data_IF_766566679545
#
_entry.id   IF_766566679545
#
_cell.length_a   1.000
_cell.length_b   1.000
_cell.length_c   1.000
_cell.angle_alpha   90.00
_cell.angle_beta   90.00
_cell.angle_gamma   90.00
#
_symmetry.space_group_name_H-M   'P 1'
#
loop_
_entity.id
_entity.type
_entity.pdbx_description
1 polymer ?
#
# COMPACT_ATOMS: atom_id res chain seq x y z
N UNK A 1 -16.41 -8.36 18.41
CA UNK A 1 -17.75 -8.80 18.06
C UNK A 1 -18.06 -10.57 18.47
N UNK A 2 -17.39 -10.71 17.53
CA UNK A 2 -17.10 -12.52 17.19
C UNK A 2 -17.60 -12.88 18.86
N UNK A 3 -16.48 -12.82 20.13
CA UNK A 3 -17.23 -13.07 21.12
C UNK A 3 -18.24 -12.92 21.73
N UNK A 4 -18.83 -11.37 21.74
CA UNK A 4 -20.09 -10.87 21.94
C UNK A 4 -21.11 -12.13 21.40
N UNK A 5 -21.03 -12.02 20.13
CA UNK A 5 -22.07 -13.32 19.08
C UNK A 5 -22.19 -14.45 20.07
N UNK A 6 -20.83 -15.04 20.10
CA UNK A 6 -20.80 -16.24 20.36
C UNK A 6 -21.23 -16.51 22.24
N UNK A 7 -20.77 -15.54 23.05
CA UNK A 7 -21.91 -15.13 24.44
C UNK A 7 -23.11 -14.93 24.25
N UNK A 8 -23.67 -14.95 23.66
CA UNK A 8 -24.94 -14.44 23.65
C UNK A 8 -25.51 -15.76 23.18
N UNK A 9 -25.23 -16.75 22.24
CA UNK A 9 -25.29 -17.51 21.57
C UNK A 9 -25.52 -18.75 22.95
N UNK A 10 -24.15 -18.78 24.20
CA UNK A 10 -24.11 -19.42 25.28
C UNK A 10 -24.83 -19.13 26.13
N UNK A 11 -25.07 -18.17 26.19
CA UNK A 11 -26.61 -17.40 27.15
C UNK A 11 -27.61 -17.94 27.27
N UNK A 12 -28.12 -17.91 25.84
CA UNK A 12 -29.12 -18.94 25.08
C UNK A 12 -29.69 -20.19 25.16
N UNK A 13 -28.49 -21.09 25.78
CA UNK A 13 -28.09 -22.66 25.98
C UNK A 13 -27.76 -22.88 23.97
N UNK A 14 -26.96 -22.25 23.40
CA UNK A 14 -26.61 -22.64 22.12
C UNK A 14 -24.70 -22.80 22.18
N UNK A 15 -25.00 -23.75 21.71
CA UNK A 15 -23.34 -23.91 21.50
C UNK A 15 -23.07 -23.84 20.20
N UNK A 16 -22.80 -22.70 20.22
CA UNK A 16 -22.18 -22.13 18.53
C UNK A 16 -21.07 -23.19 17.88
N UNK A 17 -20.88 -23.31 16.90
CA UNK A 17 -20.05 -24.28 16.10
C UNK A 17 -19.11 -23.37 15.77
N UNK A 18 -17.77 -24.23 15.78
CA UNK A 18 -16.96 -23.29 15.80
C UNK A 18 -16.11 -23.10 14.37
N UNK A 19 -14.99 -22.32 14.23
CA UNK A 19 -15.16 -21.94 12.35
C UNK A 19 -14.63 -22.72 11.17
N UNK A 20 -14.32 -23.66 12.00
CA UNK A 20 -13.80 -25.00 11.23
C UNK A 20 -15.09 -25.71 10.95
N UNK A 21 -16.01 -26.58 11.81
CA UNK A 21 -17.10 -26.43 11.57
C UNK A 21 -18.20 -26.17 10.63
N UNK A 22 -18.08 -24.88 10.62
CA UNK A 22 -18.81 -23.81 9.80
C UNK A 22 -18.53 -23.70 8.60
N UNK A 23 -17.48 -23.35 8.40
CA UNK A 23 -16.40 -23.28 7.32
C UNK A 23 -16.33 -24.36 6.10
N UNK A 24 -16.68 -25.62 6.29
CA UNK A 24 -16.75 -27.25 6.34
C UNK A 24 -18.12 -27.15 5.42
N UNK A 25 -19.38 -26.66 6.42
CA UNK A 25 -20.76 -27.31 6.27
C UNK A 25 -21.49 -25.90 5.30
N UNK A 26 -20.77 -24.65 5.24
CA UNK A 26 -21.53 -23.27 4.59
C UNK A 26 -20.48 -22.83 3.26
N UNK A 27 -21.61 -22.69 2.09
CA UNK A 27 -20.84 -22.29 1.20
C UNK A 27 -20.56 -20.99 1.42
N UNK A 28 -21.08 -20.30 2.06
CA UNK A 28 -20.61 -18.66 1.92
C UNK A 28 -19.13 -18.55 2.67
N UNK A 29 -19.00 -19.45 3.83
CA UNK A 29 -18.05 -19.65 4.52
C UNK A 29 -16.81 -20.09 3.61
N UNK A 30 -16.94 -20.97 3.37
CA UNK A 30 -16.17 -21.89 2.46
C UNK A 30 -15.52 -21.23 1.45
N UNK A 31 -16.17 -20.41 0.72
CA UNK A 31 -15.73 -19.32 -0.32
C UNK A 31 -15.51 -18.23 -0.26
N UNK A 32 -15.36 -17.64 1.51
CA UNK A 32 -15.37 -16.29 1.62
C UNK A 32 -13.83 -15.72 1.81
N UNK A 33 -13.94 -14.31 1.11
CA UNK A 33 -12.66 -13.67 1.04
C UNK A 33 -12.70 -12.65 1.48
N UNK A 34 -12.22 -12.03 2.35
CA UNK A 34 -12.13 -10.50 3.04
C UNK A 34 -12.18 -9.76 2.14
N UNK A 35 -11.11 -9.57 1.23
CA UNK A 35 -10.41 -8.69 0.17
C UNK A 35 -11.81 -8.22 -0.96
N UNK A 36 -12.74 -9.72 -1.54
CA UNK A 36 -13.83 -9.57 -1.99
C UNK A 36 -15.43 -9.49 -2.01
N UNK A 37 -15.26 -9.86 -0.34
CA UNK A 37 -16.68 -10.14 0.03
C UNK A 37 -17.60 -8.85 0.75
N UNK A 38 -18.51 -8.67 -0.04
CA UNK A 38 -19.44 -7.35 0.58
C UNK A 38 -20.17 -7.93 1.38
N UNK A 39 -21.05 -6.62 2.26
CA UNK A 39 -22.15 -6.75 2.91
C UNK A 39 -23.21 -7.48 2.51
N UNK A 40 -23.30 -7.06 1.31
CA UNK A 40 -24.53 -7.55 0.01
C UNK A 40 -23.78 -9.05 -0.33
N UNK A 41 -23.17 -9.68 -0.30
CA UNK A 41 -22.96 -11.08 -0.52
C UNK A 41 -23.46 -11.83 0.94
N UNK A 42 -22.94 -11.50 1.56
CA UNK A 42 -23.72 -12.02 2.92
C UNK A 42 -25.05 -11.92 3.02
N UNK A 43 -25.46 -10.81 2.90
CA UNK A 43 -27.43 -10.73 3.32
C UNK A 43 -27.77 -11.49 2.18
N UNK A 44 -27.37 -11.97 0.66
CA UNK A 44 -27.76 -12.75 -0.23
C UNK A 44 -27.24 -14.18 -0.04
N UNK A 45 -26.00 -14.60 1.13
CA UNK A 45 -26.28 -15.67 1.37
C UNK A 45 -27.13 -16.05 2.33
N UNK A 46 -27.25 -15.11 3.52
CA UNK A 46 -28.59 -15.56 3.96
C UNK A 46 -30.05 -15.11 4.03
N UNK A 47 -30.19 -14.77 2.82
CA UNK A 47 -31.55 -15.03 2.13
C UNK A 47 -31.93 -16.19 1.16
N UNK A 48 -30.53 -16.59 0.46
CA UNK A 48 -30.44 -17.85 0.28
C UNK A 48 -30.49 -19.62 1.12
N UNK A 49 -30.10 -18.91 2.40
CA UNK A 49 -30.36 -20.12 3.60
C UNK A 49 -31.59 -20.35 3.47
N UNK A 50 -31.74 -22.21 3.18
CA UNK A 50 -32.80 -23.13 3.10
C UNK A 50 -33.21 -23.44 4.52
N UNK A 51 -32.73 -23.11 5.98
CA UNK A 51 -33.01 -23.41 7.11
C UNK A 51 -34.54 -23.31 7.37
N UNK A 52 -35.38 -24.47 7.20
CA UNK A 52 -36.61 -24.71 8.04
C UNK A 52 -36.94 -23.69 8.55
N UNK A 53 -36.52 -23.12 10.02
CA UNK A 53 -37.27 -22.57 10.81
C UNK A 53 -36.20 -20.98 11.21
N UNK A 54 -37.13 -20.25 11.75
CA UNK A 54 -36.87 -18.65 11.45
C UNK A 54 -35.63 -18.48 12.77
N UNK A 55 -36.16 -19.46 13.63
CA UNK A 55 -35.20 -19.53 15.13
C UNK A 55 -33.42 -20.08 14.34
N UNK A 56 -33.81 -21.43 13.46
CA UNK A 56 -32.33 -22.11 13.03
C UNK A 56 -31.33 -21.02 12.10
N UNK A 57 -32.36 -20.49 11.32
CA UNK A 57 -31.88 -19.30 10.21
C UNK A 57 -31.22 -18.08 11.23
N UNK A 58 -31.70 -17.61 12.17
CA UNK A 58 -31.29 -16.30 13.26
C UNK A 58 -30.08 -16.96 14.00
N UNK A 59 -29.57 -17.86 14.32
CA UNK A 59 -29.05 -18.45 15.22
C UNK A 59 -27.52 -19.23 13.98
N UNK A 60 -28.03 -19.38 12.79
CA UNK A 60 -26.71 -19.69 11.88
C UNK A 60 -26.36 -18.60 11.52
N UNK A 61 -27.48 -17.70 10.88
CA UNK A 61 -26.64 -16.09 10.62
C UNK A 61 -26.03 -15.40 11.98
N UNK A 62 -26.10 -15.51 12.69
CA UNK A 62 -25.76 -15.09 14.01
C UNK A 62 -24.04 -16.17 14.22
N UNK A 63 -24.18 -17.48 13.75
CA UNK A 63 -22.78 -18.37 13.62
C UNK A 63 -22.07 -17.82 13.03
N UNK A 64 -22.37 -17.39 11.21
CA UNK A 64 -21.66 -16.66 10.39
C UNK A 64 -21.53 -15.55 10.63
N UNK A 65 -21.96 -14.64 11.14
CA UNK A 65 -21.35 -13.05 11.56
C UNK A 65 -20.62 -13.29 12.53
N UNK A 66 -20.16 -14.15 13.25
CA UNK A 66 -19.39 -14.83 14.83
C UNK A 66 -18.10 -15.23 14.19
N UNK A 67 -18.17 -15.79 12.90
CA UNK A 67 -17.03 -16.45 11.98
C UNK A 67 -16.25 -15.34 10.93
N UNK A 68 -16.89 -14.86 10.46
CA UNK A 68 -16.79 -13.42 9.43
C UNK A 68 -16.03 -11.89 10.40
N UNK A 69 -16.62 -12.05 11.86
CA UNK A 69 -16.30 -11.47 12.63
C UNK A 69 -14.99 -11.56 12.79
N UNK A 70 -14.39 -12.88 13.33
CA UNK A 70 -13.08 -13.42 13.54
C UNK A 70 -12.33 -13.16 12.28
N UNK A 71 -12.80 -13.36 10.92
CA UNK A 71 -11.79 -13.43 10.06
C UNK A 71 -11.23 -11.85 9.59
N UNK A 72 -12.04 -10.70 9.65
CA UNK A 72 -11.82 -9.61 9.64
C UNK A 72 -11.09 -9.10 10.36
N UNK A 73 -11.06 -9.53 11.99
CA UNK A 73 -10.16 -9.11 13.08
C UNK A 73 -9.37 -9.93 13.19
N UNK A 74 -9.42 -10.84 11.98
CA UNK A 74 -7.59 -11.50 12.42
C UNK A 74 -6.40 -11.06 11.43
N UNK A 75 -7.10 -10.01 9.98
CA UNK A 75 -7.23 -9.73 8.89
C UNK A 75 -6.49 -8.13 9.47
N UNK A 76 -7.51 -7.68 10.27
CA UNK A 76 -7.23 -6.35 10.68
C UNK A 76 -5.93 -6.39 11.88
N UNK A 77 -6.05 -6.70 12.74
CA UNK A 77 -4.96 -6.95 13.26
C UNK A 77 -3.32 -7.43 12.93
N UNK A 78 -3.51 -7.99 11.87
CA UNK A 78 -2.28 -8.52 10.73
C UNK A 78 -2.15 -7.36 10.38
N UNK A 79 -2.71 -6.74 9.76
CA UNK A 79 -2.51 -5.30 8.74
C UNK A 79 -2.10 -4.01 10.17
N UNK A 80 -2.47 -4.50 11.12
CA UNK A 80 -1.62 -2.98 11.96
C UNK A 80 -0.56 -3.31 12.34
N UNK A 81 0.13 -4.64 12.76
CA UNK A 81 0.98 -5.07 12.79
C UNK A 81 2.71 -4.98 11.86
N UNK A 82 1.88 -5.32 10.61
CA UNK A 82 2.70 -4.86 9.35
C UNK A 82 2.48 -3.03 9.27
N UNK A 83 2.08 -2.43 9.38
CA UNK A 83 1.88 -1.16 9.73
C UNK A 83 2.95 -0.51 10.39
N UNK A 84 2.59 -1.23 11.89
CA UNK A 84 3.71 -0.83 12.64
C UNK A 84 5.00 -1.13 12.57
N UNK A 85 5.01 -2.37 12.25
CA UNK A 85 6.66 -2.43 11.61
C UNK A 85 6.99 -1.34 10.54
N UNK A 86 6.50 -1.26 9.61
CA UNK A 86 6.68 -0.28 8.75
C UNK A 86 7.11 1.38 9.22
N UNK A 87 6.30 1.42 9.70
CA UNK A 87 5.98 2.65 11.02
C UNK A 87 7.76 2.44 11.16
N UNK A 88 7.85 1.85 12.52
CA UNK A 88 9.42 1.67 12.95
C UNK A 88 10.31 1.89 12.28
N UNK A 89 10.84 1.02 10.50
CA UNK A 89 11.70 0.73 9.77
C UNK A 89 11.72 2.27 9.13
N UNK A 90 10.51 3.13 8.82
CA UNK A 90 10.79 4.15 8.45
C UNK A 90 11.19 5.14 9.66
N UNK A 91 10.90 5.00 10.98
CA UNK A 91 11.26 5.84 12.49
C UNK A 91 13.11 5.77 12.23
N UNK A 92 13.25 4.41 11.74
CA UNK A 92 14.83 4.29 11.99
C UNK A 92 15.81 4.57 11.01
N UNK A 93 14.89 4.66 9.83
CA UNK A 93 15.56 5.43 8.26
C UNK A 93 15.72 7.12 8.40
N UNK A 94 14.48 7.69 9.34
CA UNK A 94 14.84 9.18 9.39
C UNK A 94 15.63 9.16 10.24
N UNK A 95 16.04 8.60 11.33
CA UNK A 95 16.81 8.87 12.72
C UNK A 95 18.50 8.62 12.16
N UNK A 96 18.46 7.85 11.21
CA UNK A 96 20.02 7.58 10.48
C UNK A 96 20.35 8.90 9.84
N UNK A 97 19.06 9.03 8.95
CA UNK A 97 19.36 10.23 7.96
C UNK A 97 19.53 11.61 8.60
N UNK A 98 19.31 11.47 10.31
CA UNK A 98 19.40 12.88 10.85
C UNK A 98 20.61 12.62 11.23
N UNK A 99 21.18 11.31 11.63
CA UNK A 99 22.85 11.56 12.12
C UNK A 99 23.30 11.80 11.55
N UNK A 100 23.25 11.27 9.70
CA UNK A 100 23.88 11.60 8.63
C UNK A 100 23.96 13.04 8.29
N UNK A 101 23.49 13.98 8.38
CA UNK A 101 22.82 15.00 8.07
C UNK A 101 23.85 16.06 9.28
N UNK A 102 23.96 15.41 10.67
CA UNK A 102 24.63 16.39 11.79
C UNK A 102 25.71 16.13 11.21
N UNK A 103 26.57 14.63 10.98
CA UNK A 103 27.35 14.76 10.71
C UNK A 103 28.29 15.32 9.11
N UNK A 104 27.40 15.71 8.51
CA UNK A 104 27.87 16.28 7.04
C UNK A 104 27.55 17.90 7.86
N UNK A 105 26.73 18.41 8.04
CA UNK A 105 27.22 19.71 9.16
C UNK A 105 28.26 20.21 10.13
N UNK A 106 28.82 19.10 10.47
CA UNK A 106 29.61 19.13 11.13
C UNK A 106 30.91 19.07 10.39
N UNK A 107 31.18 18.67 9.23
CA UNK A 107 32.08 18.40 7.72
C UNK A 107 32.25 20.12 7.40
N UNK A 108 30.79 20.01 7.03
CA UNK A 108 30.89 21.44 5.93
C UNK A 108 31.51 22.37 7.18
N UNK A 109 30.77 23.03 8.46
CA UNK A 109 32.40 23.55 9.76
C UNK A 109 33.31 23.62 9.99
N UNK A 110 34.04 22.50 9.67
CA UNK A 110 35.50 21.98 9.46
C UNK A 110 36.04 22.25 8.38
N UNK A 111 35.31 22.77 6.78
CA UNK A 111 35.77 23.10 5.72
C UNK A 111 35.63 24.37 5.81
N UNK A 112 34.49 25.44 6.39
CA UNK A 112 34.52 26.66 6.45
C UNK A 112 35.73 27.14 6.96
N UNK A 113 35.75 26.45 8.50
CA UNK A 113 37.18 26.63 9.11
C UNK A 113 38.27 26.69 8.49
N UNK A 114 38.41 25.82 7.69
CA UNK A 114 39.67 25.73 6.90
C UNK A 114 40.10 26.35 5.87
N UNK A 115 38.95 27.34 4.92
CA UNK A 115 38.86 27.95 3.91
C UNK A 115 38.77 29.36 4.93
N UNK A 116 38.30 29.82 6.15
CA UNK A 116 38.73 30.78 6.27
C UNK A 116 40.88 31.26 6.88
N UNK A 117 40.97 30.41 6.73
CA UNK A 117 42.41 29.77 7.74
C UNK A 117 43.06 30.03 6.29
N UNK A 118 42.75 29.10 5.28
CA UNK A 118 43.08 29.34 3.91
C UNK A 118 43.29 30.87 2.84
N UNK A 119 42.33 31.43 3.58
CA UNK A 119 42.21 32.78 3.13
C UNK A 119 43.32 33.68 3.47
N UNK A 120 42.86 33.96 5.00
CA UNK A 120 44.00 34.72 5.46
C UNK A 120 44.98 34.61 5.49
N UNK A 121 45.39 33.20 5.33
CA UNK A 121 47.07 32.65 4.69
C UNK A 121 47.63 33.23 3.66
N UNK A 122 46.23 33.54 2.80
CA UNK A 122 46.61 34.15 1.13
C UNK A 122 46.79 35.64 1.35
N UNK A 123 46.02 36.09 2.09
CA UNK A 123 45.99 37.53 2.33
C UNK A 123 47.21 37.80 2.54
N UNK A 124 47.85 37.29 4.03
CA UNK A 124 48.85 37.71 4.70
C UNK A 124 50.11 37.38 3.10
N UNK A 125 50.31 36.58 2.47
CA UNK A 125 51.20 35.99 1.57
C UNK A 125 51.44 37.15 0.37
N UNK A 126 49.62 37.47 0.09
CA UNK A 126 50.07 38.06 -1.43
C UNK A 126 50.15 39.78 -0.53
N UNK A 127 49.37 40.08 0.25
CA UNK A 127 49.78 41.77 0.89
C UNK A 127 48.10 42.40 0.46
N UNK A 128 47.77 41.34 -0.01
CA UNK A 128 46.15 42.23 -0.40
C UNK A 128 45.28 42.84 0.81
N UNK A 129 45.86 44.20 1.23
CA UNK A 129 45.09 45.12 2.39
C UNK A 129 44.21 45.62 1.40
N UNK A 130 42.85 45.11 1.56
CA UNK A 130 41.30 46.05 1.22
C UNK A 130 41.31 46.20 2.44
N UNK A 131 40.90 47.63 3.52
CA UNK A 131 40.22 48.70 4.11
C UNK A 131 39.44 49.14 3.41
N UNK A 132 38.60 48.37 3.41
CA UNK A 132 37.28 49.09 2.97
C UNK A 132 36.50 49.75 4.04
N UNK A 133 36.97 50.15 5.06
CA UNK A 133 35.81 50.99 6.16
C UNK A 133 35.93 52.66 5.44
N UNK A 134 35.13 52.66 4.61
CA UNK A 134 34.41 54.66 4.43
C UNK A 134 33.27 54.35 3.85
N UNK A 135 31.80 54.63 4.41
CA UNK A 135 30.85 54.36 3.50
C UNK A 135 30.59 55.76 2.66
N UNK A 136 31.20 55.61 1.66
CA UNK A 136 31.12 56.74 0.70
C UNK A 136 29.85 57.00 0.33
N UNK A 137 28.98 57.98 0.77
CA UNK A 137 27.47 58.74 -0.73
C UNK A 137 28.59 59.30 -1.78
N UNK A 138 27.39 57.97 -2.49
CA UNK A 138 27.61 58.97 -3.85
C UNK A 138 26.69 58.94 -4.94
N UNK A 139 25.73 59.45 -4.53
CA UNK A 139 24.52 60.38 -5.59
C UNK A 139 24.20 59.50 -7.21
N UNK A 140 22.94 59.04 -7.11
CA UNK A 140 22.23 58.89 -8.45
C UNK A 140 23.06 59.05 -9.82
N UNK A 141 23.08 58.47 -10.69
CA UNK A 141 22.30 58.52 -12.04
C UNK A 141 21.52 57.76 -12.46
N UNK A 142 20.59 58.09 -12.92
CA UNK A 142 19.49 57.31 -13.75
C UNK A 142 19.77 57.22 -15.06
N UNK A 143 19.38 56.22 -16.03
CA UNK A 143 19.35 56.47 -17.76
C UNK A 143 20.29 55.40 -18.41
N UNK A 144 19.49 54.79 -19.36
CA UNK A 144 18.59 54.73 -19.93
C UNK A 144 18.62 53.44 -20.80
N UNK A 145 17.32 53.25 -21.34
CA UNK A 145 16.75 51.64 -21.90
C UNK A 145 17.49 50.79 -23.69
N UNK A 146 17.29 50.07 -23.66
CA UNK A 146 18.08 49.23 -24.55
C UNK A 146 17.52 48.00 -25.12
N UNK A 147 16.50 47.90 -25.81
CA UNK A 147 15.49 46.70 -26.44
C UNK A 147 16.10 45.47 -26.92
N UNK A 148 15.16 44.12 -27.02
CA UNK A 148 15.66 43.16 -27.52
C UNK A 148 16.13 43.25 -28.97
N UNK A 149 16.20 41.80 -29.45
CA UNK A 149 15.97 41.08 -30.79
C UNK A 149 16.48 39.63 -30.10
N UNK A 150 15.72 38.79 -31.42
CA UNK A 150 15.93 37.52 -30.85
C UNK A 150 17.03 36.21 -31.94
N UNK A 151 17.14 35.25 -31.50
CA UNK A 151 16.96 33.90 -32.67
C UNK A 151 17.99 33.79 -33.80
N UNK A 152 19.08 33.10 -33.81
CA UNK A 152 18.73 31.71 -34.52
C UNK A 152 19.55 30.59 -34.58
N UNK A 153 19.15 29.18 -34.22
CA UNK A 153 20.06 28.43 -34.13
C UNK A 153 20.67 27.45 -35.39
N UNK A 154 21.77 27.47 -35.67
CA UNK A 154 21.89 26.08 -36.94
C UNK A 154 23.72 26.06 -36.45
N UNK A 155 24.14 24.64 -36.58
CA UNK A 155 23.94 23.98 -37.04
C UNK A 155 25.19 22.62 -36.83
N UNK A 156 25.41 21.47 -35.99
CA UNK A 156 26.34 20.74 -36.04
C UNK A 156 27.47 20.50 -36.80
N UNK A 157 28.97 20.63 -36.00
CA UNK A 157 29.77 19.67 -36.81
C UNK A 157 30.52 19.62 -35.09
N UNK A 158 30.72 18.16 -34.63
CA UNK A 158 31.50 16.97 -34.16
C UNK A 158 31.96 16.08 -34.69
N UNK A 159 32.88 15.03 -34.85
CA UNK A 159 33.92 15.08 -33.51
C UNK A 159 35.89 15.41 -33.97
N UNK A 160 36.53 16.06 -33.06
CA UNK A 160 38.01 15.15 -33.50
C UNK A 160 38.18 15.02 -31.67
N UNK A 161 38.67 13.75 -31.04
CA UNK A 161 38.73 12.83 -29.88
C UNK A 161 40.65 13.12 -30.41
N UNK A 162 41.00 13.32 -28.85
CA UNK A 162 41.90 13.81 -28.51
C UNK A 162 42.30 13.27 -27.00
N UNK A 163 41.87 11.92 -26.53
CA UNK A 163 42.44 11.08 -25.76
C UNK A 163 43.59 11.73 -25.06
N UNK A 164 43.87 12.08 -23.64
CA UNK A 164 44.87 11.93 -22.40
C UNK A 164 44.40 10.92 -21.24
N UNK A 165 44.85 10.30 -21.01
CA UNK A 165 44.72 9.05 -20.46
C UNK A 165 44.73 9.37 -18.38
N UNK A 166 43.51 8.87 -17.83
CA UNK A 166 44.09 8.57 -16.03
C UNK A 166 45.09 7.49 -16.27
N UNK A 167 45.90 7.46 -14.76
CA UNK A 167 46.41 6.61 -14.78
C UNK A 167 45.80 5.26 -14.07
N UNK A 168 46.11 3.97 -14.36
CA UNK A 168 45.83 2.62 -14.12
C UNK A 168 46.03 2.17 -12.34
N UNK A 169 45.06 1.14 -11.91
CA UNK A 169 44.92 1.04 -10.19
C UNK A 169 46.34 -0.36 -10.53
N UNK A 170 46.78 -0.40 -9.46
CA UNK A 170 47.94 -1.79 -9.66
C UNK A 170 47.91 -1.92 -7.62
N UNK A 171 47.32 -3.71 -7.99
CA UNK A 171 47.22 -4.16 -6.49
C UNK A 171 46.10 -5.42 -6.36
N UNK A 172 46.86 -6.05 -8.10
CA UNK A 172 47.33 -7.68 -7.41
C UNK A 172 46.51 -8.81 -6.54
N UNK A 173 46.16 -9.89 -7.10
CA UNK A 173 45.61 -10.91 -6.48
C UNK A 173 46.47 -11.59 -5.16
N UNK A 174 46.24 -12.18 -4.53
CA UNK A 174 45.97 -13.42 -3.52
C UNK A 174 44.95 -14.29 -3.27
N UNK A 175 45.12 -15.44 -3.09
CA UNK A 175 44.45 -16.70 -3.68
C UNK A 175 43.50 -17.05 -2.33
N UNK A 176 42.83 -18.44 -2.61
CA UNK A 176 42.04 -19.25 -1.68
C UNK A 176 40.58 -19.15 -1.68
N UNK A 177 39.64 -19.59 -2.27
CA UNK A 177 39.45 -21.15 -2.01
C UNK A 177 38.89 -22.12 -3.16
N UNK A 178 39.09 -23.40 -3.63
CA UNK A 178 38.51 -24.57 -4.01
C UNK A 178 37.25 -25.01 -3.25
N UNK A 179 36.33 -24.72 -3.77
CA UNK A 179 35.15 -25.66 -3.07
C UNK A 179 34.16 -26.40 -4.53
N UNK A 180 34.85 -27.73 -5.06
CA UNK A 180 33.64 -28.30 -5.73
C UNK A 180 32.46 -28.58 -4.47
N UNK A 181 31.53 -27.85 -5.29
CA UNK A 181 29.82 -27.95 -5.25
C UNK A 181 29.37 -28.46 -6.43
N UNK A 182 29.23 -30.29 -6.12
CA UNK A 182 28.06 -30.61 -7.34
C UNK A 182 26.73 -30.18 -6.53
N UNK A 183 26.35 -29.52 -7.44
CA UNK A 183 24.75 -29.10 -7.57
C UNK A 183 24.31 -30.44 -8.02
N UNK A 184 23.19 -31.07 -7.24
CA UNK A 184 22.83 -31.89 -8.30
C UNK A 184 21.79 -31.22 -9.09
N UNK A 185 21.57 -31.55 -10.65
CA UNK A 185 20.50 -30.93 -11.22
C UNK A 185 19.07 -30.87 -10.71
N UNK A 186 18.57 -30.12 -10.21
CA UNK A 186 17.10 -29.84 -10.26
C UNK A 186 16.80 -29.90 -11.39
N UNK A 187 15.73 -31.01 -11.19
CA UNK A 187 14.78 -31.28 -13.04
C UNK A 187 13.77 -30.19 -12.77
N UNK A 188 13.24 -29.98 -14.07
CA UNK A 188 12.60 -28.31 -14.80
C UNK A 188 11.15 -28.80 -13.78
N UNK A 189 10.66 -27.88 -13.13
CA UNK A 189 9.46 -28.21 -12.70
C UNK A 189 8.19 -28.36 -13.76
N UNK A 190 7.36 -29.16 -13.30
CA UNK A 190 5.96 -29.92 -13.93
C UNK A 190 5.50 -29.05 -14.64
N UNK A 191 5.61 -29.49 -15.90
CA UNK A 191 4.30 -28.27 -16.92
C UNK A 191 2.78 -28.56 -16.56
N UNK A 192 2.36 -27.17 -16.08
CA UNK A 192 1.22 -26.98 -15.73
C UNK A 192 0.06 -27.24 -16.75
N UNK A 193 -0.82 -28.16 -17.29
CA UNK A 193 -1.58 -28.91 -17.91
C UNK A 193 -3.15 -27.16 -18.26
N UNK A 194 -2.54 -27.18 -19.28
CA UNK A 194 -3.57 -26.15 -20.50
C UNK A 194 -4.71 -26.61 -20.32
N UNK A 195 -5.61 -25.85 -19.56
CA UNK A 195 -7.44 -26.40 -19.61
C UNK A 195 -7.99 -25.84 -21.28
N UNK A 196 -7.65 -27.52 -22.08
CA UNK A 196 -8.72 -28.00 -23.09
C UNK A 196 -8.20 -29.05 -24.17
N UNK A 197 -7.49 -29.99 -23.63
CA UNK A 197 -7.08 -31.17 -24.25
C UNK A 197 -7.79 -32.36 -23.27
N UNK A 198 -9.29 -32.94 -23.90
CA UNK A 198 -9.71 -34.19 -23.40
C UNK A 198 -10.98 -33.76 -22.56
N UNK A 199 -11.63 -33.47 -23.46
CA UNK A 199 -13.06 -34.02 -22.37
C UNK A 199 -14.04 -34.54 -23.86
N UNK A 200 -13.84 -35.77 -23.85
CA UNK A 200 -14.88 -36.92 -24.25
C UNK A 200 -16.04 -36.83 -23.89
N UNK A 201 -17.52 -36.17 -24.84
CA UNK A 201 -18.61 -35.94 -23.96
C UNK A 201 -19.22 -36.74 -24.84
N UNK A 202 -19.82 -37.94 -23.77
CA UNK A 202 -21.01 -39.12 -24.33
C UNK A 202 -22.14 -38.57 -25.39
N UNK A 203 -22.35 -39.12 -26.20
CA UNK A 203 -23.30 -38.41 -27.03
C UNK A 203 -24.62 -39.03 -26.45
N UNK A 204 -25.86 -37.96 -26.02
CA UNK A 204 -27.11 -37.95 -25.61
C UNK A 204 -27.85 -36.87 -25.25
N UNK A 205 -28.19 -36.29 -26.04
CA UNK A 205 -29.77 -35.44 -25.81
C UNK A 205 -29.81 -34.28 -25.40
N UNK A 206 -30.33 -33.28 -26.29
CA UNK A 206 -30.85 -32.10 -26.80
C UNK A 206 -32.32 -32.64 -27.58
N UNK A 207 -33.27 -31.60 -28.08
CA UNK A 207 -33.68 -30.47 -26.69
C UNK A 207 -35.20 -30.71 -26.67
N UNK A 208 -36.56 -29.73 -26.06
CA UNK A 208 -37.66 -30.18 -25.84
C UNK A 208 -38.37 -28.84 -25.25
N UNK A 209 -39.50 -28.24 -26.31
CA UNK A 209 -39.62 -26.55 -26.05
C UNK A 209 -40.96 -26.81 -25.05
N UNK A 210 -41.87 -25.77 -24.79
CA UNK A 210 -43.08 -25.29 -24.44
C UNK A 210 -43.01 -24.92 -22.73
N UNK A 211 -43.36 -23.66 -22.52
CA UNK A 211 -44.32 -22.89 -22.52
C UNK A 211 -45.49 -22.96 -21.81
N UNK A 212 -45.55 -21.82 -20.85
CA UNK A 212 -46.81 -21.70 -20.22
C UNK A 212 -46.85 -20.38 -19.75
N UNK A 213 -47.65 -19.17 -20.23
CA UNK A 213 -47.67 -18.17 -19.57
C UNK A 213 -48.62 -17.91 -17.83
N UNK A 214 -48.65 -16.90 -17.74
CA UNK A 214 -49.83 -15.87 -16.98
C UNK A 214 -49.34 -14.83 -16.41
N UNK A 215 -49.68 -13.73 -16.92
CA UNK A 215 -49.75 -12.47 -16.06
C UNK A 215 -50.37 -12.38 -14.78
N UNK A 216 -50.37 -11.02 -13.90
CA UNK A 216 -51.82 -10.57 -13.29
C UNK A 216 -50.74 -8.98 -12.98
N UNK A 217 -51.53 -7.98 -13.70
CA UNK A 217 -51.57 -6.93 -13.33
C UNK A 217 -51.89 -5.97 -12.26
N UNK A 218 -50.84 -5.73 -11.40
CA UNK A 218 -50.91 -4.71 -9.96
C UNK A 218 -51.03 -3.02 -10.24
N UNK A 219 -51.78 -2.33 -11.18
CA UNK A 219 -51.82 -1.24 -10.33
C UNK A 219 -52.70 -1.04 -9.26
N UNK A 220 -52.61 -0.77 -8.38
CA UNK A 220 -53.04 0.55 -7.40
C UNK A 220 -52.17 1.23 -6.16
N UNK A 221 -52.16 2.42 -7.30
CA UNK A 221 -51.73 3.62 -6.02
C UNK A 221 -52.31 3.83 -5.19
N UNK A 222 -51.58 4.14 -3.98
CA UNK A 222 -51.60 4.81 -2.71
C UNK A 222 -50.12 4.81 -2.26
N UNK A 223 -49.90 6.43 -1.72
CA UNK A 223 -49.11 6.59 -0.75
C UNK A 223 -48.90 6.40 0.21
N UNK A 224 -47.40 5.90 0.64
CA UNK A 224 -46.72 5.40 2.24
C UNK A 224 -45.56 6.57 1.76
N UNK A 225 -45.85 7.58 2.54
CA UNK A 225 -44.60 8.44 2.88
C UNK A 225 -43.29 7.56 3.78
N UNK A 226 -42.22 8.24 2.86
CA UNK A 226 -40.82 7.86 3.19
C UNK A 226 -40.94 8.10 4.84
N UNK A 227 -40.21 6.67 5.56
CA UNK A 227 -39.35 7.01 6.34
C UNK A 227 -38.13 7.78 6.59
N UNK A 228 -37.94 8.86 6.70
CA UNK A 228 -36.82 9.82 7.35
C UNK A 228 -36.48 9.29 8.41
N UNK A 229 -35.94 8.14 8.93
CA UNK A 229 -35.37 7.72 10.40
C UNK A 229 -33.64 8.23 9.97
N UNK A 230 -33.12 9.44 9.73
CA UNK A 230 -31.97 10.09 10.41
C UNK A 230 -31.41 9.33 11.77
N UNK A 231 -30.46 8.56 11.70
CA UNK A 231 -29.65 8.31 12.89
C UNK A 231 -29.04 9.09 13.36
N UNK A 232 -29.56 10.14 14.36
CA UNK A 232 -29.29 10.57 15.11
C UNK A 232 -28.95 10.15 16.56
N UNK A 233 -27.49 9.60 16.53
CA UNK A 233 -26.66 9.37 17.97
C UNK A 233 -26.52 10.20 18.82
N UNK A 234 -27.24 10.13 19.78
CA UNK A 234 -27.03 10.80 20.83
C UNK A 234 -25.71 10.46 21.52
N UNK A 235 -24.46 11.72 21.51
CA UNK A 235 -23.16 11.95 21.70
C UNK A 235 -23.45 11.88 23.28
N UNK A 236 -22.95 11.11 24.27
CA UNK A 236 -23.35 10.99 25.78
C UNK A 236 -22.37 12.48 25.80
N UNK A 237 -22.52 13.57 27.10
CA UNK A 237 -21.60 14.44 27.43
C UNK A 237 -20.74 13.77 27.98
N UNK A 238 -19.42 13.76 28.10
CA UNK A 238 -18.16 13.81 28.48
C UNK A 238 -18.26 14.64 29.89
N UNK A 239 -18.56 13.57 31.21
CA UNK A 239 -18.25 14.55 32.37
C UNK A 239 -16.66 14.51 32.98
N UNK A 240 -16.33 15.68 32.73
CA UNK A 240 -14.89 15.43 33.19
C UNK A 240 -15.27 16.51 34.54
N UNK A 241 -14.37 15.88 35.65
CA UNK A 241 -13.87 16.44 37.21
C UNK A 241 -13.52 18.07 36.80
#
# INVERSE_FOLDING_TARGET
MAQMIRGFLEAKGIQARSRQELSAGDPFLSSFDIESASFESFLDSVQRDATSSHKAKLVHTLERLAVVSEMVQERVEGAETERRAGEDKLREGMDMLCDKLTENEDMLLKLEMCLVVAEKAIRERTGSFQETDEPGESEEEEDDEGEEEEEEASGADDPEVTSTALPSVQGLHEEEEEEDLDEPASDPPPAIPVPGAGMQVAPGHVPGAAGAMIGESLDDDSDAEEPEFFWRGRVAPLART
#
